data_IF_330686922253
#
_entry.id   IF_330686922253
#
_cell.length_a   1.000
_cell.length_b   1.000
_cell.length_c   1.000
_cell.angle_alpha   90.00
_cell.angle_beta   90.00
_cell.angle_gamma   90.00
#
_symmetry.space_group_name_H-M   'P 1'
#
loop_
_entity.id
_entity.type
_entity.pdbx_description
1 polymer ?
#
# COMPACT_ATOMS: atom_id res chain seq x y z
N UNK A 1 13.42 -13.27 -45.71
CA UNK A 1 13.39 -13.84 -43.96
C UNK A 1 14.62 -14.56 -44.11
N UNK A 2 15.22 -14.27 -42.64
CA UNK A 2 16.07 -14.56 -42.19
C UNK A 2 15.05 -15.46 -40.85
N UNK A 3 15.30 -16.78 -40.41
CA UNK A 3 14.40 -17.25 -39.48
C UNK A 3 15.76 -17.43 -37.92
N UNK A 4 16.69 -16.64 -38.54
CA UNK A 4 17.31 -16.68 -37.13
C UNK A 4 18.04 -15.06 -36.71
N UNK A 5 16.89 -14.71 -37.26
CA UNK A 5 16.94 -13.33 -36.05
C UNK A 5 16.32 -13.55 -35.04
N UNK A 6 16.62 -14.07 -34.03
CA UNK A 6 16.76 -13.72 -32.91
C UNK A 6 17.08 -12.33 -32.36
N UNK A 7 16.31 -11.49 -32.50
CA UNK A 7 16.42 -10.10 -31.49
C UNK A 7 16.77 -10.41 -30.58
N UNK A 8 17.60 -10.99 -29.77
CA UNK A 8 18.12 -11.22 -28.38
C UNK A 8 18.07 -10.15 -27.41
N UNK A 9 16.77 -9.34 -27.09
CA UNK A 9 16.18 -8.58 -26.31
C UNK A 9 16.52 -9.06 -24.99
N UNK A 10 17.55 -9.06 -24.92
CA UNK A 10 17.75 -9.51 -23.43
C UNK A 10 17.09 -8.60 -22.40
N UNK A 11 15.73 -8.89 -22.43
CA UNK A 11 14.96 -8.20 -21.11
C UNK A 11 15.35 -8.97 -19.93
N UNK A 12 16.09 -7.48 -19.18
CA UNK A 12 16.64 -8.01 -18.01
C UNK A 12 15.22 -7.80 -16.72
N UNK A 13 14.60 -8.56 -16.84
CA UNK A 13 13.60 -8.35 -15.65
C UNK A 13 14.21 -7.60 -14.72
N UNK A 14 12.95 -7.56 -14.21
CA UNK A 14 12.89 -6.55 -12.79
C UNK A 14 12.01 -6.80 -11.72
N UNK A 15 11.74 -6.48 -10.79
CA UNK A 15 10.47 -6.68 -9.84
C UNK A 15 9.54 -5.19 -9.33
N UNK A 16 11.30 -4.39 -9.91
CA UNK A 16 10.55 -2.83 -9.51
C UNK A 16 10.53 -2.25 -8.63
N UNK A 17 10.97 -2.98 -7.21
CA UNK A 17 10.83 -3.07 -5.92
C UNK A 17 12.24 -2.94 -4.94
N UNK A 18 13.39 -3.26 -6.21
CA UNK A 18 14.50 -4.01 -5.71
C UNK A 18 15.23 -2.53 -4.72
N UNK A 19 14.88 -1.51 -4.74
CA UNK A 19 15.56 -0.32 -3.91
C UNK A 19 15.09 -0.07 -2.70
N UNK A 20 13.51 -1.13 -2.15
CA UNK A 20 13.12 -1.37 -1.12
C UNK A 20 13.40 -2.68 -0.27
N UNK A 21 14.15 -3.30 -1.00
CA UNK A 21 14.56 -4.68 -0.31
C UNK A 21 15.19 -4.61 1.49
N UNK A 22 16.08 -3.83 1.31
CA UNK A 22 17.28 -3.13 2.71
C UNK A 22 15.95 -2.45 3.40
N UNK A 23 14.52 -1.67 2.90
CA UNK A 23 14.40 -0.79 3.92
C UNK A 23 13.20 -1.66 5.36
N UNK A 24 13.41 -1.06 6.49
CA UNK A 24 12.16 -1.62 7.59
C UNK A 24 10.77 -1.13 7.04
N UNK A 25 9.75 -1.62 7.89
CA UNK A 25 8.82 -1.25 8.08
C UNK A 25 8.57 0.48 8.42
N UNK A 26 9.19 0.85 9.54
CA UNK A 26 9.38 2.19 10.14
C UNK A 26 10.25 3.25 8.50
N UNK A 27 11.31 3.01 7.94
CA UNK A 27 11.40 3.47 7.14
C UNK A 27 10.46 3.54 5.84
N UNK A 28 9.98 2.59 5.36
CA UNK A 28 8.82 2.85 4.82
C UNK A 28 7.77 3.89 4.95
N UNK A 29 6.92 3.86 6.02
CA UNK A 29 6.56 4.47 7.15
C UNK A 29 6.55 5.94 6.83
N UNK A 30 8.14 6.47 7.16
CA UNK A 30 8.51 7.71 7.02
C UNK A 30 8.48 8.20 5.68
N UNK A 31 8.38 7.40 4.57
CA UNK A 31 8.79 7.43 3.10
C UNK A 31 7.71 8.09 3.11
N UNK A 32 6.05 7.39 3.60
CA UNK A 32 4.69 7.87 3.40
C UNK A 32 4.08 9.39 4.14
N UNK A 33 5.01 9.89 4.80
CA UNK A 33 4.51 10.69 5.85
C UNK A 33 3.98 10.38 7.21
N UNK A 34 3.65 8.81 7.32
CA UNK A 34 3.00 8.65 8.08
C UNK A 34 3.73 7.41 9.46
N UNK A 35 4.43 8.89 10.33
CA UNK A 35 4.79 8.07 11.52
C UNK A 35 4.07 7.51 12.45
N UNK A 36 2.97 7.63 12.60
CA UNK A 36 2.00 6.86 13.36
C UNK A 36 1.42 5.23 12.90
N UNK A 37 2.06 4.83 11.40
CA UNK A 37 1.98 3.53 11.20
C UNK A 37 0.73 3.56 10.81
N UNK A 38 0.05 4.15 10.77
CA UNK A 38 -1.39 3.89 9.94
C UNK A 38 -2.08 4.63 8.57
N UNK A 39 -2.74 3.95 8.08
CA UNK A 39 -3.61 4.61 6.61
C UNK A 39 -4.50 5.29 7.33
N UNK A 40 -4.50 6.83 6.41
CA UNK A 40 -5.60 7.78 6.29
C UNK A 40 -6.56 6.65 6.47
N UNK A 41 -7.80 7.35 7.22
CA UNK A 41 -9.24 6.88 7.26
C UNK A 41 -9.68 5.36 7.01
N UNK A 42 -8.48 4.29 7.44
CA UNK A 42 -9.02 3.16 7.70
C UNK A 42 -9.17 2.90 8.91
N UNK A 43 -10.52 1.80 9.54
CA UNK A 43 -10.79 1.07 10.90
C UNK A 43 -9.19 0.71 11.91
N UNK A 44 -9.12 0.95 12.43
CA UNK A 44 -7.53 0.96 13.67
C UNK A 44 -7.59 -1.09 13.56
N UNK A 45 -8.78 -1.78 13.57
CA UNK A 45 -8.95 -2.58 14.21
C UNK A 45 -9.87 -3.63 12.84
N UNK A 46 -9.47 -4.68 13.12
CA UNK A 46 -10.25 -5.94 12.03
C UNK A 46 -10.68 -7.04 12.78
N UNK A 47 -11.70 -7.56 11.75
CA UNK A 47 -12.01 -8.66 12.64
C UNK A 47 -11.42 -10.08 12.04
N UNK A 48 -10.81 -10.80 11.23
CA UNK A 48 -9.65 -11.78 10.48
C UNK A 48 -10.11 -13.02 10.28
N UNK A 49 -11.93 -12.82 11.09
CA UNK A 49 -12.39 -14.34 10.92
C UNK A 49 -14.05 -13.62 10.50
N UNK A 50 -14.50 -12.38 10.31
CA UNK A 50 -15.51 -12.22 10.62
C UNK A 50 -16.28 -12.41 10.98
N UNK A 51 -16.62 -12.54 12.18
CA UNK A 51 -17.42 -13.31 13.23
C UNK A 51 -18.74 -12.17 13.75
N UNK A 52 -18.20 -10.95 13.28
CA UNK A 52 -19.09 -9.31 13.67
C UNK A 52 -19.06 -8.80 12.62
N UNK A 53 -20.16 -8.29 12.56
CA UNK A 53 -20.61 -6.57 11.75
C UNK A 53 -19.92 -5.47 12.13
N UNK A 54 -19.12 -4.84 11.71
CA UNK A 54 -18.23 -3.67 12.47
C UNK A 54 -19.04 -2.44 12.42
N UNK A 55 -20.14 -2.33 11.17
CA UNK A 55 -21.52 -1.33 10.78
C UNK A 55 -22.24 -1.16 12.29
N UNK A 56 -22.58 -2.37 12.80
CA UNK A 56 -23.45 -2.71 14.26
C UNK A 56 -22.24 -2.11 15.28
N UNK A 57 -23.71 -1.99 16.63
CA UNK A 57 -23.28 -1.04 18.08
C UNK A 57 -22.57 -2.32 18.88
N UNK A 58 -22.96 -3.86 18.23
CA UNK A 58 -22.79 -4.80 18.92
C UNK A 58 -20.93 -5.45 18.45
N UNK A 59 -20.89 -4.99 17.11
CA UNK A 59 -20.06 -5.47 16.65
C UNK A 59 -18.93 -4.58 16.85
N UNK A 60 -18.84 -2.90 16.54
CA UNK A 60 -18.27 -2.39 17.24
C UNK A 60 -17.37 -2.57 18.75
N UNK A 61 -18.69 -3.01 19.48
CA UNK A 61 -18.44 -3.23 21.00
C UNK A 61 -17.01 -4.35 21.22
N UNK A 62 -17.53 -5.13 20.43
CA UNK A 62 -17.00 -6.42 20.01
C UNK A 62 -15.77 -6.61 19.49
N UNK A 63 -15.53 -5.66 18.57
CA UNK A 63 -14.11 -5.25 17.76
C UNK A 63 -13.12 -4.25 18.82
N UNK A 64 -13.75 -3.48 19.70
CA UNK A 64 -12.95 -2.70 20.94
C UNK A 64 -12.76 -4.21 21.75
N UNK A 65 -12.71 -5.05 21.82
CA UNK A 65 -12.63 -6.15 23.26
C UNK A 65 -11.73 -7.14 22.24
N UNK A 66 -11.74 -7.24 21.23
CA UNK A 66 -11.57 -8.53 20.39
C UNK A 66 -10.83 -8.64 18.88
N UNK A 67 -10.85 -7.17 18.74
CA UNK A 67 -10.37 -6.71 17.11
C UNK A 67 -8.96 -6.80 17.24
N UNK A 68 -8.56 -7.30 16.52
CA UNK A 68 -6.88 -7.35 15.99
C UNK A 68 -6.45 -5.79 15.54
N UNK A 69 -5.14 -5.40 15.45
CA UNK A 69 -4.99 -4.12 14.44
C UNK A 69 -4.83 -4.66 13.10
N UNK A 70 -5.65 -3.46 12.47
CA UNK A 70 -5.42 -3.43 11.12
C UNK A 70 -3.55 -2.64 10.51
N UNK A 71 -3.15 -3.71 10.27
CA UNK A 71 -2.04 -3.49 9.86
C UNK A 71 -1.42 -3.57 8.03
N UNK A 72 -0.66 -3.29 7.28
CA UNK A 72 -0.23 -3.77 6.21
C UNK A 72 1.00 -4.35 6.59
N UNK A 73 1.69 -5.27 5.63
CA UNK A 73 2.18 -5.99 6.17
C UNK A 73 3.75 -5.54 5.03
N UNK A 74 4.95 -5.63 5.33
CA UNK A 74 5.52 -5.29 5.07
C UNK A 74 5.57 -4.87 3.24
N UNK A 75 5.44 -6.35 2.89
CA UNK A 75 5.41 -6.62 1.08
C UNK A 75 4.56 -5.64 0.34
N UNK A 76 2.80 -5.50 1.64
CA UNK A 76 1.96 -4.25 1.26
C UNK A 76 2.27 -3.01 0.95
N UNK A 77 3.18 -2.24 2.15
CA UNK A 77 3.68 -1.26 2.39
C UNK A 77 5.19 -1.04 1.23
N UNK A 78 5.50 -1.60 0.54
CA UNK A 78 6.48 -1.56 -0.45
C UNK A 78 5.79 -1.25 -1.57
N UNK A 79 4.27 -2.46 -1.94
CA UNK A 79 4.11 -2.07 -3.13
C UNK A 79 3.36 -0.54 -2.89
N UNK A 80 2.62 -0.49 -1.99
CA UNK A 80 1.46 1.10 -1.37
C UNK A 80 2.95 2.72 -1.59
N UNK A 81 4.20 2.09 -1.33
CA UNK A 81 5.50 3.28 -1.42
C UNK A 81 5.53 3.25 -2.59
N UNK A 82 5.96 2.28 -3.49
CA UNK A 82 5.95 2.31 -5.32
C UNK A 82 4.87 2.81 -5.84
N UNK A 83 3.64 2.52 -5.56
CA UNK A 83 2.50 3.09 -6.27
C UNK A 83 2.19 4.40 -6.13
N UNK A 84 2.70 5.00 -4.66
CA UNK A 84 3.11 6.72 -4.10
C UNK A 84 3.74 7.40 -5.28
N UNK A 85 4.73 6.78 -5.68
CA UNK A 85 6.32 7.36 -6.10
C UNK A 85 5.82 7.48 -7.40
N UNK A 86 5.59 6.72 -8.66
CA UNK A 86 5.04 6.16 -9.35
C UNK A 86 4.27 7.44 -9.81
N UNK A 87 2.89 6.99 -9.26
CA UNK A 87 1.52 8.09 -9.25
C UNK A 87 1.89 9.36 -9.33
N UNK A 88 2.89 9.85 -8.63
CA UNK A 88 4.06 11.50 -8.50
C UNK A 88 4.57 11.63 -9.75
N UNK A 89 5.32 10.24 -10.33
CA UNK A 89 5.69 10.37 -11.81
C UNK A 89 5.85 10.41 -12.61
N UNK A 90 3.78 9.65 -12.52
CA UNK A 90 3.19 10.15 -13.52
C UNK A 90 3.30 8.60 -14.66
N UNK A 91 3.55 7.47 -14.06
CA UNK A 91 4.32 6.49 -13.92
C UNK A 91 3.55 5.12 -14.06
N UNK A 92 2.79 3.94 -14.88
CA UNK A 92 2.18 3.18 -14.76
C UNK A 92 2.28 2.08 -13.42
N UNK A 93 1.87 1.77 -12.97
CA UNK A 93 2.09 0.42 -12.15
C UNK A 93 1.42 -0.63 -12.44
N UNK A 94 1.73 -2.11 -12.47
CA UNK A 94 1.54 -3.16 -12.87
C UNK A 94 1.74 -3.95 -11.47
N UNK A 95 0.66 -4.51 -10.71
CA UNK A 95 0.76 -5.74 -9.32
C UNK A 95 0.52 -6.94 -10.01
N UNK A 96 1.94 -7.84 -10.08
CA UNK A 96 1.97 -8.97 -10.08
C UNK A 96 2.27 -9.91 -9.03
N UNK A 97 1.44 -9.33 -7.49
CA UNK A 97 1.79 -10.38 -6.74
C UNK A 97 1.14 -11.59 -6.54
N UNK A 98 1.46 -12.70 -5.81
CA UNK A 98 0.62 -13.88 -5.55
C UNK A 98 -0.57 -13.45 -5.07
N UNK A 99 -1.57 -14.18 -5.72
CA UNK A 99 -3.13 -14.18 -5.08
C UNK A 99 -3.57 -14.42 -4.08
N UNK A 100 -4.02 -13.27 -2.87
CA UNK A 100 -3.98 -13.40 -1.43
C UNK A 100 -3.28 -12.70 -1.01
N UNK A 101 -2.69 -11.74 -1.41
CA UNK A 101 -1.62 -10.97 -0.71
C UNK A 101 -1.79 -9.78 -0.59
N UNK A 102 -3.12 -9.66 -0.97
CA UNK A 102 -4.09 -8.18 -0.51
C UNK A 102 -3.53 -7.11 -1.73
N UNK A 103 -3.75 -7.34 -2.84
CA UNK A 103 -3.54 -6.09 -3.48
C UNK A 103 -4.66 -5.48 -3.65
N UNK A 104 -5.86 -5.56 -3.74
CA UNK A 104 -6.99 -5.12 -3.33
C UNK A 104 -7.25 -4.07 -2.00
N UNK A 105 -6.07 -4.55 -0.84
CA UNK A 105 -6.18 -3.92 0.25
C UNK A 105 -4.56 -2.50 -0.13
N UNK A 106 -3.96 -2.90 -0.89
CA UNK A 106 -2.68 -1.96 -0.68
C UNK A 106 -3.53 -0.84 -1.80
N UNK A 107 -4.09 -0.98 -2.78
CA UNK A 107 -4.71 -0.01 -3.75
C UNK A 107 -5.92 0.88 -3.05
N UNK A 108 -6.57 0.33 -2.08
CA UNK A 108 -7.10 1.02 -1.31
C UNK A 108 -6.71 2.03 -0.57
N UNK A 109 -5.74 1.47 -0.30
CA UNK A 109 -4.32 2.26 0.32
C UNK A 109 -3.98 3.58 -0.31
N UNK A 110 -3.52 3.13 -1.50
CA UNK A 110 -3.19 4.70 -2.46
C UNK A 110 -4.20 5.58 -2.53
N UNK A 111 -5.43 4.82 -2.88
CA UNK A 111 -6.42 5.75 -3.01
C UNK A 111 -6.66 6.82 -1.72
N UNK A 112 -6.53 5.92 -0.39
CA UNK A 112 -6.55 6.39 0.94
C UNK A 112 -5.88 7.87 1.04
N UNK A 113 -3.92 7.57 0.95
CA UNK A 113 -3.25 8.36 0.78
C UNK A 113 -3.03 9.41 0.01
N UNK A 114 -2.71 9.25 -1.21
CA UNK A 114 -3.23 9.93 -2.48
C UNK A 114 -4.55 11.17 -1.90
N UNK A 115 -5.39 10.64 -1.23
CA UNK A 115 -6.61 11.49 -0.80
C UNK A 115 -6.66 12.57 0.21
N UNK A 116 -5.28 11.97 1.10
CA UNK A 116 -4.87 12.21 2.32
C UNK A 116 -4.21 13.45 2.09
N UNK A 117 -2.81 12.95 1.09
CA UNK A 117 -2.10 14.41 0.68
C UNK A 117 -2.86 15.52 -0.23
N UNK A 118 -3.66 15.26 -0.64
CA UNK A 118 -4.37 16.13 -1.27
C UNK A 118 -4.77 17.47 -0.55
N UNK A 119 -6.02 16.73 0.38
CA UNK A 119 -6.18 17.51 1.93
C UNK A 119 -5.32 18.00 2.77
N UNK A 120 -4.32 17.55 2.84
CA UNK A 120 -2.90 17.86 3.72
C UNK A 120 -2.12 19.08 3.04
N UNK A 121 -2.38 19.02 1.95
CA UNK A 121 -1.21 19.75 1.54
C UNK A 121 -2.07 21.65 1.18
N UNK A 122 -4.16 20.77 0.84
CA UNK A 122 -4.41 22.08 0.47
C UNK A 122 -4.71 23.00 1.99
N UNK A 123 -4.03 22.36 2.87
CA UNK A 123 -4.15 22.85 4.14
C UNK A 123 -2.66 23.66 4.91
N UNK A 124 -1.81 22.94 4.35
CA UNK A 124 -0.45 23.25 4.78
C UNK A 124 0.36 23.65 3.82
N UNK A 125 0.01 23.89 3.04
CA UNK A 125 0.92 24.18 1.19
C UNK A 125 1.83 23.44 1.22
N UNK A 126 2.03 21.97 1.28
CA UNK A 126 3.31 20.93 1.74
C UNK A 126 2.76 19.66 1.98
N UNK A 127 3.16 18.38 0.96
CA UNK A 127 2.71 17.01 1.69
C UNK A 127 3.86 16.87 2.38
N UNK A 128 2.99 15.96 3.17
CA UNK A 128 3.38 15.15 4.88
C UNK A 128 4.73 14.22 4.64
N UNK A 129 5.65 14.23 5.17
CA UNK A 129 6.84 13.90 5.67
C UNK A 129 7.84 15.35 5.39
#
# INVERSE_FOLDING_TARGET
FDPDATNNCDFQWSEGVEQYSSMSEDDLWTILGLPEKQIPFFNLLQDPYGNCDPWTEDGQTWLKENGESLALRWHQLVGLVKMVNNAFCGMPVLLMDEVGLGKTIQVTALIAVLSFYREFYSVHNRFPG
#
